data_IF_563611723722
#
_entry.id   IF_563611723722
#
_cell.length_a   1.000
_cell.length_b   1.000
_cell.length_c   1.000
_cell.angle_alpha   90.00
_cell.angle_beta   90.00
_cell.angle_gamma   90.00
#
_symmetry.space_group_name_H-M   'P 1'
#
loop_
_entity.id
_entity.type
_entity.pdbx_description
1 polymer ?
#
# COMPACT_ATOMS: atom_id res chain seq x y z
N UNK A 1 -1.17 7.28 -5.21
CA UNK A 1 -0.56 6.42 -4.89
C UNK A 1 1.17 5.62 -5.28
N UNK A 2 2.09 6.50 -6.16
CA UNK A 2 3.20 5.62 -6.15
C UNK A 2 4.34 6.14 -5.03
N UNK A 3 3.85 7.66 -4.61
CA UNK A 3 4.24 7.87 -3.10
C UNK A 3 4.24 7.01 -1.75
N UNK A 4 2.86 6.99 -1.60
CA UNK A 4 2.67 6.02 -0.45
C UNK A 4 3.22 4.66 -0.26
N UNK A 5 3.37 3.84 -1.82
CA UNK A 5 3.81 3.22 -2.10
C UNK A 5 5.38 3.18 -1.73
N UNK A 6 6.03 4.21 -2.12
CA UNK A 6 7.19 4.28 -2.02
C UNK A 6 7.87 4.18 -0.53
N UNK A 7 7.15 5.14 0.50
CA UNK A 7 7.44 5.40 2.13
C UNK A 7 7.14 4.32 2.59
N UNK A 8 5.87 3.27 2.35
CA UNK A 8 5.48 1.85 2.48
C UNK A 8 7.34 1.22 2.76
N UNK A 9 7.71 1.33 1.19
CA UNK A 9 8.67 0.37 0.81
C UNK A 9 10.06 1.18 2.13
N UNK A 10 10.12 1.76 2.19
CA UNK A 10 10.70 2.38 3.70
C UNK A 10 10.65 2.03 4.87
N UNK A 11 9.32 2.42 5.24
CA UNK A 11 9.06 2.00 6.42
C UNK A 11 9.02 0.22 7.13
N UNK A 12 8.74 -0.31 5.47
CA UNK A 12 8.49 -1.63 6.07
C UNK A 12 9.79 -1.93 6.42
N UNK A 13 11.31 -1.48 6.34
CA UNK A 13 12.32 -2.25 6.76
C UNK A 13 12.56 -1.74 8.06
N UNK A 14 11.66 -1.18 8.71
CA UNK A 14 12.22 -0.69 10.09
C UNK A 14 11.17 -0.50 10.46
N UNK A 15 9.95 -0.68 10.81
CA UNK A 15 8.86 0.06 10.92
C UNK A 15 8.74 0.06 13.08
N UNK A 16 8.99 1.66 13.16
CA UNK A 16 9.12 2.44 14.52
C UNK A 16 7.86 2.50 15.15
N UNK A 17 6.97 3.65 14.22
CA UNK A 17 5.55 3.90 14.91
C UNK A 17 4.39 3.56 14.05
N UNK A 18 3.77 2.65 15.34
CA UNK A 18 2.76 1.49 14.60
C UNK A 18 1.53 2.80 14.30
N UNK A 19 1.48 3.46 14.84
CA UNK A 19 -0.21 4.57 14.05
C UNK A 19 0.77 4.85 13.08
N UNK A 20 1.28 5.55 12.64
CA UNK A 20 2.22 5.60 11.11
C UNK A 20 1.81 4.66 10.44
N UNK A 21 2.64 3.30 10.45
CA UNK A 21 2.73 2.56 9.88
C UNK A 21 0.81 2.35 9.07
N UNK A 22 -0.18 2.18 10.31
CA UNK A 22 -1.35 1.99 9.68
C UNK A 22 -2.21 3.06 8.85
N UNK A 23 -1.33 4.08 9.49
CA UNK A 23 -2.59 5.70 8.93
C UNK A 23 -1.83 5.21 6.79
N UNK A 24 -0.94 4.75 6.92
CA UNK A 24 -0.61 4.64 5.61
C UNK A 24 -1.14 3.77 4.93
N UNK A 25 -1.33 1.94 5.35
CA UNK A 25 -2.01 1.47 4.89
C UNK A 25 -3.40 2.00 4.84
N UNK A 26 -4.37 2.81 5.71
CA UNK A 26 -5.88 3.31 5.85
C UNK A 26 -5.31 4.27 4.43
N UNK A 27 -4.53 5.20 3.99
CA UNK A 27 -4.37 6.06 3.37
C UNK A 27 -4.72 5.48 1.92
N UNK A 28 -3.77 4.29 1.81
CA UNK A 28 -3.49 3.39 0.22
C UNK A 28 -5.45 3.15 0.18
N UNK A 29 -5.89 2.47 1.25
CA UNK A 29 -7.38 1.95 1.09
C UNK A 29 -8.24 2.79 0.91
N UNK A 30 -7.77 4.36 1.61
CA UNK A 30 -9.30 4.72 0.92
C UNK A 30 -8.84 5.65 -0.31
N UNK A 31 -7.73 5.61 -0.69
CA UNK A 31 -7.47 6.48 -2.02
C UNK A 31 -7.99 4.99 -2.94
N UNK A 32 -7.74 3.89 -3.21
CA UNK A 32 -8.40 2.67 -3.97
C UNK A 32 -10.14 3.19 -4.24
N UNK A 33 -10.71 3.48 -2.62
CA UNK A 33 -11.78 3.60 -2.55
C UNK A 33 -12.50 4.76 -3.67
N UNK A 34 -11.89 6.17 -3.41
CA UNK A 34 -12.08 7.12 -4.39
C UNK A 34 -11.63 7.10 -5.70
N UNK A 35 -10.81 6.48 -6.26
CA UNK A 35 -10.42 6.21 -7.56
C UNK A 35 -11.40 4.97 -8.14
N UNK A 36 -11.57 3.98 -7.51
CA UNK A 36 -12.41 2.55 -7.45
C UNK A 36 -14.13 3.35 -8.30
N UNK A 37 -14.49 4.27 -7.00
CA UNK A 37 -16.14 5.00 -7.29
C UNK A 37 -16.12 5.89 -8.84
N UNK A 38 -15.24 6.27 -9.18
CA UNK A 38 -15.02 6.82 -10.52
C UNK A 38 -15.40 5.82 -11.53
N UNK A 39 -14.34 4.68 -11.55
CA UNK A 39 -14.34 3.76 -12.72
C UNK A 39 -14.19 2.37 -12.22
N UNK A 40 -14.59 1.31 -12.09
CA UNK A 40 -14.39 -0.19 -11.88
C UNK A 40 -13.63 -0.51 -12.58
N UNK A 41 -13.09 -0.24 -13.69
CA UNK A 41 -11.98 -0.71 -14.71
C UNK A 41 -10.17 -0.13 -14.18
N UNK A 42 -10.55 1.21 -13.30
CA UNK A 42 -9.60 1.17 -12.81
C UNK A 42 -8.45 0.54 -11.64
N UNK A 43 -9.39 -0.89 -11.39
CA UNK A 43 -9.02 -1.15 -10.12
C UNK A 43 -7.22 -2.17 -10.30
N UNK A 44 -7.34 -3.15 -11.57
CA UNK A 44 -6.19 -3.55 -11.63
C UNK A 44 -5.20 -2.61 -11.87
N UNK A 45 -5.34 -1.34 -12.82
CA UNK A 45 -4.51 -0.43 -12.69
C UNK A 45 -4.17 -0.11 -11.63
N UNK A 46 -4.75 -0.23 -10.29
CA UNK A 46 -4.58 0.80 -9.04
C UNK A 46 -3.53 -0.45 -7.87
N UNK A 47 -4.34 -1.51 -9.05
CA UNK A 47 -3.51 -3.04 -7.74
C UNK A 47 -1.99 -2.68 -8.56
N UNK A 48 -1.78 -2.68 -9.69
CA UNK A 48 -0.23 -3.05 -10.01
C UNK A 48 0.32 -2.33 -9.13
N UNK A 49 0.62 -1.54 -9.00
CA UNK A 49 1.33 -0.40 -8.11
C UNK A 49 1.94 -1.19 -6.37
N UNK A 50 0.71 -1.15 -5.40
CA UNK A 50 1.02 -1.42 -4.10
C UNK A 50 1.48 -3.09 -4.58
N UNK A 51 1.20 -4.23 -5.47
CA UNK A 51 0.96 -5.56 -5.27
C UNK A 51 2.29 -6.06 -5.09
N UNK A 52 3.31 -5.84 -5.63
CA UNK A 52 4.66 -5.98 -5.96
C UNK A 52 5.52 -5.37 -4.08
N UNK A 53 5.07 -4.63 -3.32
CA UNK A 53 5.54 -4.03 -2.47
C UNK A 53 4.91 -5.10 -1.32
N UNK A 54 3.55 -5.09 -1.21
CA UNK A 54 3.34 -6.08 -0.78
C UNK A 54 3.39 -7.17 -0.22
N UNK A 55 3.78 -8.00 -2.10
CA UNK A 55 4.42 -9.14 -1.75
C UNK A 55 6.08 -9.18 -1.12
N UNK A 56 6.45 -8.22 -1.01
CA UNK A 56 7.73 -8.40 -0.19
C UNK A 56 7.46 -8.38 1.51
N UNK A 57 6.81 -7.31 1.38
CA UNK A 57 6.41 -7.41 3.08
C UNK A 57 6.28 -8.70 3.70
N UNK A 58 5.30 -9.42 2.93
CA UNK A 58 4.12 -10.67 3.04
C UNK A 58 5.60 -11.79 3.70
N UNK A 59 6.19 -11.70 2.86
CA UNK A 59 7.08 -13.11 2.41
C UNK A 59 8.07 -12.81 3.66
N UNK A 60 8.43 -11.32 3.74
CA UNK A 60 9.41 -11.39 4.98
C UNK A 60 9.33 -11.12 6.37
N UNK A 61 7.83 -11.66 6.80
CA UNK A 61 6.55 -11.72 7.43
C UNK A 61 6.66 -13.28 8.33
N UNK A 62 6.57 -13.93 6.31
CA UNK A 62 6.64 -15.54 7.08
C UNK A 62 7.87 -16.05 7.33
N UNK A 63 8.05 -15.94 8.23
CA UNK A 63 9.09 -17.32 9.06
C UNK A 63 8.96 -17.73 10.12
#
# INVERSE_FOLDING_TARGET
LGRFVAILGVISKNPSNPHFDQYIFESIAALRKFVVAGAESTVPTFEQAPFGPFMVIIRQKIE
#
